data_IF_458523978216
#
_entry.id   IF_458523978216
#
_cell.length_a   1.000
_cell.length_b   1.000
_cell.length_c   1.000
_cell.angle_alpha   90.00
_cell.angle_beta   90.00
_cell.angle_gamma   90.00
#
_symmetry.space_group_name_H-M   'P 1'
#
loop_
_entity.id
_entity.type
_entity.pdbx_description
1 polymer ?
#
# COMPACT_ATOMS: atom_id res chain seq x y z
N UNK A 1 -12.93 -9.56 -0.04
CA UNK A 1 -12.71 -8.87 0.15
C UNK A 1 -12.72 -7.66 -0.73
N UNK A 2 -13.36 -6.22 -0.43
CA UNK A 2 -13.44 -4.73 -1.08
C UNK A 2 -11.73 -3.62 -0.95
N UNK A 3 -11.50 -3.37 -2.44
CA UNK A 3 -10.32 -2.59 -2.26
C UNK A 3 -10.88 -0.89 -2.24
N UNK A 4 -10.60 0.24 -1.68
CA UNK A 4 -10.61 1.64 -1.51
C UNK A 4 -9.39 2.33 -2.12
N UNK A 5 -9.39 2.80 -3.26
CA UNK A 5 -8.37 3.96 -3.69
C UNK A 5 -8.57 5.48 -2.27
N UNK A 6 -7.05 5.29 -1.40
CA UNK A 6 -7.12 5.88 -0.41
C UNK A 6 -6.37 7.18 -1.31
N UNK A 7 -5.44 6.85 -2.15
CA UNK A 7 -4.19 7.74 -2.49
C UNK A 7 -3.65 7.46 -3.85
N UNK A 8 -3.51 8.29 -4.57
CA UNK A 8 -2.60 8.24 -6.23
C UNK A 8 -1.76 9.22 -5.93
N UNK A 9 -0.61 8.83 -6.39
CA UNK A 9 0.89 9.79 -6.28
C UNK A 9 1.33 9.20 -7.72
N UNK A 10 1.04 10.61 -8.93
CA UNK A 10 1.86 10.36 -10.48
C UNK A 10 3.24 10.98 -10.30
N UNK A 11 4.22 10.38 -11.01
CA UNK A 11 5.26 10.79 -10.88
C UNK A 11 5.69 10.79 -13.10
N UNK A 12 6.09 12.37 -13.49
CA UNK A 12 6.13 12.56 -14.84
C UNK A 12 7.48 11.68 -14.94
N UNK A 13 7.43 11.79 -16.49
CA UNK A 13 8.54 10.76 -16.97
C UNK A 13 9.74 12.12 -16.81
N UNK A 14 11.02 11.72 -16.67
CA UNK A 14 12.45 12.45 -16.79
C UNK A 14 13.01 12.07 -17.19
N UNK A 15 14.00 12.77 -18.45
CA UNK A 15 14.55 11.66 -19.72
C UNK A 15 15.80 10.90 -18.99
N UNK A 16 15.42 9.81 -19.10
CA UNK A 16 16.93 8.29 -18.55
C UNK A 16 16.83 8.46 -17.27
N UNK A 17 15.93 8.94 -16.74
CA UNK A 17 15.97 8.95 -15.44
C UNK A 17 14.60 8.00 -14.81
N UNK A 18 13.45 8.35 -14.87
CA UNK A 18 12.41 7.22 -14.97
C UNK A 18 10.94 7.64 -15.71
N UNK A 19 10.33 6.51 -15.76
CA UNK A 19 9.16 6.65 -16.87
C UNK A 19 8.48 7.23 -16.47
N UNK A 20 7.09 7.37 -17.02
CA UNK A 20 5.75 7.84 -16.46
C UNK A 20 5.06 6.79 -15.54
N UNK A 21 4.73 7.46 -14.26
CA UNK A 21 3.99 5.97 -13.50
C UNK A 21 3.46 6.50 -12.49
N UNK A 22 2.61 6.08 -11.52
CA UNK A 22 2.14 6.17 -10.51
C UNK A 22 1.86 4.96 -9.61
N UNK A 23 1.88 5.37 -8.10
CA UNK A 23 1.73 4.58 -7.24
C UNK A 23 0.40 5.00 -6.53
N UNK A 24 -0.52 3.85 -6.32
CA UNK A 24 -2.33 3.77 -5.64
C UNK A 24 -1.74 3.24 -4.37
N UNK A 25 -2.76 3.55 -3.73
CA UNK A 25 -2.30 3.38 -2.15
C UNK A 25 -3.84 3.44 -1.96
N UNK A 26 -4.19 2.36 -1.01
CA UNK A 26 -5.41 1.67 -0.62
C UNK A 26 -5.62 1.14 0.73
N UNK A 27 -7.16 0.86 0.59
CA UNK A 27 -7.50 0.10 2.39
C UNK A 27 -8.13 -1.18 1.34
N UNK A 28 -7.26 -2.50 2.30
CA UNK A 28 -8.34 -3.70 2.12
C UNK A 28 -9.21 -3.36 3.10
N UNK A 29 -10.79 -4.60 2.18
CA UNK A 29 -11.77 -4.57 3.96
C UNK A 29 -12.05 -5.68 3.63
N UNK A 30 -12.39 -6.29 4.76
CA UNK A 30 -12.44 -8.15 4.58
C UNK A 30 -13.98 -8.00 5.73
N UNK A 31 -15.13 -7.63 5.80
CA UNK A 31 -16.28 -7.20 6.51
C UNK A 31 -16.11 -7.81 7.58
N UNK A 32 -15.96 -9.70 7.66
CA UNK A 32 -16.73 -10.19 9.01
C UNK A 32 -15.13 -10.91 9.24
N UNK A 33 -14.17 -10.24 9.24
CA UNK A 33 -12.74 -10.72 9.68
C UNK A 33 -12.23 -9.75 11.38
N UNK A 34 -12.17 -10.36 12.39
CA UNK A 34 -11.81 -9.69 13.14
C UNK A 34 -10.85 -8.52 13.22
N UNK A 35 -10.22 -8.59 11.94
CA UNK A 35 -9.11 -7.51 11.49
C UNK A 35 -9.64 -7.02 10.50
N UNK A 36 -10.54 -6.10 10.08
CA UNK A 36 -11.16 -5.86 8.38
C UNK A 36 -10.20 -5.48 7.41
N UNK A 37 -9.31 -4.47 8.65
CA UNK A 37 -8.28 -3.54 7.46
C UNK A 37 -7.30 -3.73 7.44
N UNK A 38 -6.81 -3.51 5.82
CA UNK A 38 -5.04 -3.84 5.51
C UNK A 38 -5.08 -2.81 4.63
N UNK A 39 -3.76 -3.38 4.10
CA UNK A 39 -3.82 -2.36 2.63
C UNK A 39 -3.22 -2.89 1.62
N UNK A 40 -3.45 -1.98 0.43
CA UNK A 40 -2.67 -2.31 -0.56
C UNK A 40 -1.95 -0.99 -1.47
N UNK A 41 -0.96 -1.54 -2.67
CA UNK A 41 0.11 -0.41 -2.56
C UNK A 41 0.01 -1.52 -4.15
N UNK A 42 -0.21 -0.42 -5.74
CA UNK A 42 0.36 -1.23 -6.70
C UNK A 42 1.05 0.07 -7.42
N UNK A 43 1.86 -0.40 -8.17
CA UNK A 43 2.67 0.14 -9.12
C UNK A 43 1.67 0.40 -10.35
N UNK A 44 1.51 1.06 -11.07
CA UNK A 44 0.75 1.63 -12.11
C UNK A 44 1.40 2.29 -13.97
N UNK A 45 1.99 1.60 -14.84
CA UNK A 45 2.40 1.96 -15.61
C UNK A 45 1.94 3.48 -15.94
N UNK A 46 2.02 3.93 -17.47
CA UNK A 46 1.86 5.03 -18.10
C UNK A 46 0.29 4.65 -18.60
N UNK A 47 0.39 3.52 -18.88
CA UNK A 47 -1.23 2.64 -19.40
C UNK A 47 -2.30 2.88 -18.45
N UNK A 48 -2.03 2.75 -17.23
CA UNK A 48 -2.29 2.43 -16.27
C UNK A 48 -2.54 0.84 -15.73
N UNK A 49 -1.73 -0.04 -16.23
CA UNK A 49 -2.13 -1.27 -16.30
C UNK A 49 -1.23 -2.00 -14.91
N UNK A 50 -1.25 -2.49 -14.23
CA UNK A 50 -0.60 -2.50 -13.22
C UNK A 50 0.96 -3.72 -13.53
N UNK A 51 2.18 -2.83 -12.53
CA UNK A 51 3.07 -3.61 -13.09
C UNK A 51 3.91 -4.24 -11.64
N UNK A 52 3.23 -3.98 -10.57
CA UNK A 52 3.60 -4.63 -9.28
C UNK A 52 2.33 -4.62 -8.58
N UNK A 53 2.40 -5.25 -7.57
CA UNK A 53 1.40 -4.86 -6.13
C UNK A 53 1.50 -5.81 -5.00
N UNK A 54 1.30 -4.88 -3.74
CA UNK A 54 1.20 -5.72 -2.77
C UNK A 54 -0.68 -5.48 -1.59
N UNK A 55 -0.59 -6.80 -1.53
CA UNK A 55 -1.50 -6.57 -0.39
C UNK A 55 -1.68 -7.28 0.94
N UNK A 56 -1.72 -6.23 2.09
CA UNK A 56 -1.88 -7.21 3.08
C UNK A 56 -3.12 -6.91 4.07
N UNK A 57 -3.60 -7.85 3.99
CA UNK A 57 -4.79 -7.97 4.11
C UNK A 57 -5.05 -8.06 5.93
N UNK A 58 -6.16 -7.79 6.50
CA UNK A 58 -6.80 -7.91 7.95
C UNK A 58 -5.60 -7.89 8.80
N UNK A 59 -5.21 -6.40 8.98
CA UNK A 59 -4.14 -6.02 9.62
C UNK A 59 -4.46 -5.34 11.06
N UNK A 60 -5.38 -4.70 11.04
CA UNK A 60 -6.12 -4.04 12.24
C UNK A 60 -7.66 -3.79 12.05
N UNK A 61 -8.25 -3.36 13.24
CA UNK A 61 -9.72 -3.36 13.49
C UNK A 61 -10.04 -2.12 13.53
N UNK A 62 -8.76 -0.93 13.42
CA UNK A 62 -8.83 0.41 13.23
C UNK A 62 -9.04 0.69 12.15
N UNK A 63 -9.99 1.55 11.32
CA UNK A 63 -9.74 1.71 9.94
C UNK A 63 -8.60 3.11 9.90
N UNK A 64 -9.02 4.19 10.84
CA UNK A 64 -7.90 5.32 11.41
C UNK A 64 -6.45 5.24 11.27
N UNK A 65 -6.04 3.89 12.18
CA UNK A 65 -5.32 3.24 11.82
C UNK A 65 -4.15 2.99 10.72
N UNK A 66 -4.94 2.24 10.36
CA UNK A 66 -4.44 1.87 8.42
C UNK A 66 -4.22 2.84 7.36
N UNK A 67 -5.10 4.12 7.88
CA UNK A 67 -4.98 5.12 6.77
C UNK A 67 -3.55 5.99 7.25
N UNK A 68 -3.77 5.85 8.66
CA UNK A 68 -2.65 6.79 9.25
C UNK A 68 -1.25 6.05 8.53
N UNK A 69 -1.02 4.45 8.27
CA UNK A 69 -0.41 3.97 7.64
C UNK A 69 0.22 4.37 6.11
N UNK A 70 -1.06 4.01 5.80
CA UNK A 70 -1.15 4.49 4.19
C UNK A 70 -0.27 5.94 3.54
N UNK A 71 -1.12 6.85 4.82
CA UNK A 71 -0.54 8.46 4.72
C UNK A 71 0.72 8.45 4.73
N UNK A 72 1.21 7.60 5.98
CA UNK A 72 3.11 7.09 5.75
C UNK A 72 3.85 6.64 4.67
N UNK A 73 3.22 5.40 3.74
CA UNK A 73 3.91 4.97 2.67
C UNK A 73 3.35 5.98 1.48
N UNK A 74 2.47 6.43 1.45
CA UNK A 74 2.22 7.53 0.40
C UNK A 74 3.51 8.76 0.17
N UNK A 75 3.26 9.35 1.58
CA UNK A 75 3.92 10.62 2.03
C UNK A 75 5.32 9.96 1.53
N UNK A 76 6.06 9.01 1.37
CA UNK A 76 7.30 8.86 1.26
C UNK A 76 7.16 7.71 0.24
N UNK A 77 6.26 8.04 -0.68
CA UNK A 77 6.40 7.19 -1.94
C UNK A 77 6.63 5.68 -2.12
N UNK A 78 6.51 5.11 -1.12
CA UNK A 78 6.76 3.61 -1.06
C UNK A 78 6.42 2.76 -1.76
N UNK A 79 7.38 1.99 -2.63
CA UNK A 79 6.91 1.25 -3.85
C UNK A 79 6.44 -0.37 -3.43
N UNK A 80 5.58 -1.06 -3.92
CA UNK A 80 4.75 -2.67 -3.40
C UNK A 80 6.16 -3.19 -2.89
N UNK A 81 7.03 -3.76 -3.48
CA UNK A 81 8.74 -4.76 -3.43
C UNK A 81 8.74 -3.80 -1.70
N UNK A 82 8.66 -2.74 -1.34
CA UNK A 82 9.28 -2.11 -0.51
C UNK A 82 8.01 -2.07 0.86
N UNK A 83 6.93 -2.32 0.99
CA UNK A 83 5.81 -1.60 1.66
C UNK A 83 6.13 -2.64 2.77
N UNK A 84 6.38 -3.85 2.79
CA UNK A 84 6.70 -4.76 4.05
C UNK A 84 7.87 -4.35 4.72
N UNK A 85 9.03 -4.25 4.21
CA UNK A 85 10.10 -4.22 4.51
C UNK A 85 9.58 -2.55 5.97
N UNK A 86 9.35 -1.73 4.87
CA UNK A 86 9.09 -0.65 5.70
C UNK A 86 8.28 -0.19 6.92
N UNK A 87 6.81 -1.07 7.01
CA UNK A 87 6.14 -1.18 7.85
C UNK A 87 6.56 -2.19 8.84
N UNK A 88 7.53 -2.74 8.68
CA UNK A 88 8.77 -3.36 9.37
C UNK A 88 9.32 -3.20 10.51
N UNK A 89 9.79 -2.22 9.85
CA UNK A 89 10.82 -0.91 9.96
C UNK A 89 10.20 -0.24 11.47
N UNK A 90 9.07 0.31 10.89
CA UNK A 90 8.23 1.49 11.97
C UNK A 90 7.61 0.69 12.78
N UNK A 91 7.81 -0.46 12.95
CA UNK A 91 6.87 -2.10 13.85
C UNK A 91 5.68 -2.08 13.74
N UNK A 92 4.61 -1.67 12.18
CA UNK A 92 3.40 -1.92 12.04
C UNK A 92 3.68 -3.13 11.07
N UNK A 93 4.45 -4.61 11.26
CA UNK A 93 4.17 -5.78 10.18
C UNK A 93 3.34 -6.05 10.36
N UNK A 94 2.20 -6.64 9.34
CA UNK A 94 0.64 -7.49 9.09
C UNK A 94 1.13 -8.42 9.91
N UNK A 95 -0.34 -7.94 10.72
CA UNK A 95 -0.56 -9.41 11.80
C UNK A 95 -0.37 -10.46 10.91
N UNK A 96 0.77 -12.01 11.52
CA UNK A 96 0.59 -13.01 11.01
C UNK A 96 2.26 -12.95 10.60
N UNK A 97 2.67 -11.74 10.17
CA UNK A 97 3.99 -11.09 9.96
C UNK A 97 4.89 -11.77 10.84
N UNK A 98 4.65 -10.97 11.89
CA UNK A 98 5.80 -11.01 13.28
C UNK A 98 5.87 -12.48 14.20
N UNK A 99 5.46 -14.02 13.15
CA UNK A 99 5.97 -14.94 14.06
C UNK A 99 7.77 -15.18 14.04
N UNK A 100 8.00 -14.52 13.15
CA UNK A 100 9.28 -14.47 12.81
C UNK A 100 10.25 -14.11 14.19
#
# INVERSE_FOLDING_TARGET
MKKETVFLREFSELEHLQRSHALRYGLTVDENALRPFGIFIERLDRLRAVEDARVMRQMDEARERVLLLLRYLYENAVEPRCARDVLHDIGAAPFGEGCG
#
